data_IF_868680148530
#
_entry.id   IF_868680148530
#
_cell.length_a   1.000
_cell.length_b   1.000
_cell.length_c   1.000
_cell.angle_alpha   90.00
_cell.angle_beta   90.00
_cell.angle_gamma   90.00
#
_symmetry.space_group_name_H-M   'P 1'
#
loop_
_entity.id
_entity.type
_entity.pdbx_description
1 polymer ?
#
# COMPACT_ATOMS: atom_id res chain seq x y z
N UNK A 1 12.65 -16.59 -2.71
CA UNK A 1 12.41 -16.60 -1.15
C UNK A 1 10.49 -17.34 -1.41
N UNK A 2 10.52 -17.80 -0.11
CA UNK A 2 8.95 -18.54 0.01
C UNK A 2 8.27 -17.36 1.57
N UNK A 3 7.30 -16.48 0.69
CA UNK A 3 6.45 -15.95 1.97
C UNK A 3 5.45 -16.58 2.01
N UNK A 4 5.37 -17.11 3.80
CA UNK A 4 4.10 -17.47 4.30
C UNK A 4 3.26 -16.75 5.55
N UNK A 5 2.22 -16.42 4.36
CA UNK A 5 0.86 -15.48 5.27
C UNK A 5 0.16 -16.62 6.01
N UNK A 6 0.16 -16.28 7.33
CA UNK A 6 -0.70 -16.93 7.89
C UNK A 6 -2.24 -16.48 7.83
N UNK A 7 -3.35 -16.97 8.62
CA UNK A 7 -4.47 -16.66 8.58
C UNK A 7 -4.88 -15.46 9.41
N UNK A 8 -5.87 -14.78 9.27
CA UNK A 8 -6.45 -14.20 10.44
C UNK A 8 -6.22 -14.45 11.33
N UNK A 9 -5.59 -13.87 12.64
CA UNK A 9 -5.81 -14.45 13.90
C UNK A 9 -5.00 -15.80 14.58
N UNK A 10 -3.99 -16.18 13.92
CA UNK A 10 -2.49 -16.78 14.20
C UNK A 10 -1.39 -15.40 14.68
N UNK A 11 -0.89 -15.87 15.84
CA UNK A 11 -0.37 -14.72 16.13
C UNK A 11 1.45 -14.92 16.05
N UNK A 12 1.76 -15.67 15.45
CA UNK A 12 2.93 -16.26 14.50
C UNK A 12 3.73 -15.22 14.19
N UNK A 13 4.66 -13.84 14.47
CA UNK A 13 5.85 -13.39 14.16
C UNK A 13 7.12 -14.06 13.49
N UNK A 14 7.29 -13.42 11.84
CA UNK A 14 8.39 -13.76 11.72
C UNK A 14 9.65 -14.31 13.10
N UNK A 15 10.15 -15.30 12.86
CA UNK A 15 11.44 -14.99 13.50
C UNK A 15 12.75 -15.42 13.38
N UNK A 16 12.55 -15.56 11.89
CA UNK A 16 13.51 -15.89 11.33
C UNK A 16 13.84 -15.22 10.04
N UNK A 17 15.09 -14.34 9.18
CA UNK A 17 15.16 -13.76 7.98
C UNK A 17 16.47 -14.46 7.85
N UNK A 18 16.44 -14.60 6.70
CA UNK A 18 17.99 -15.18 5.76
C UNK A 18 18.08 -14.22 4.67
N UNK A 19 18.70 -13.32 4.39
CA UNK A 19 19.39 -12.41 3.59
C UNK A 19 20.43 -12.65 2.78
N UNK A 20 20.20 -13.68 1.20
CA UNK A 20 21.33 -13.98 0.64
C UNK A 20 21.91 -12.68 -0.11
N UNK A 21 23.20 -13.09 -0.81
CA UNK A 21 24.06 -11.90 -1.51
C UNK A 21 23.42 -11.20 -2.82
N UNK A 22 22.94 -12.36 -3.68
CA UNK A 22 21.33 -11.60 -4.55
C UNK A 22 20.51 -10.99 -3.89
N UNK A 23 19.96 -11.03 -2.47
CA UNK A 23 18.75 -10.39 -2.22
C UNK A 23 19.12 -8.99 -1.44
N UNK A 24 20.49 -8.42 -1.85
CA UNK A 24 21.06 -7.18 -1.88
C UNK A 24 21.17 -6.65 -3.25
N UNK A 25 21.39 -7.38 -3.67
CA UNK A 25 21.79 -6.98 -5.16
C UNK A 25 20.62 -6.54 -6.03
N UNK A 26 19.54 -7.21 -5.74
CA UNK A 26 18.21 -6.52 -6.30
C UNK A 26 17.14 -6.24 -5.11
N UNK A 27 17.65 -5.09 -3.88
CA UNK A 27 16.95 -5.33 -2.87
C UNK A 27 15.81 -4.69 -3.01
N UNK A 28 15.53 -3.80 -3.92
CA UNK A 28 13.85 -2.98 -4.27
C UNK A 28 12.80 -4.34 -4.65
N UNK A 29 13.64 -5.21 -5.54
CA UNK A 29 12.81 -6.52 -6.26
C UNK A 29 12.50 -7.46 -5.08
N UNK A 30 13.44 -7.76 -4.23
CA UNK A 30 13.45 -8.27 -3.03
C UNK A 30 12.62 -7.85 -2.12
N UNK A 31 12.73 -6.88 -1.73
CA UNK A 31 11.13 -6.30 -0.97
C UNK A 31 10.16 -5.95 -1.30
N UNK A 32 10.16 -5.61 -2.86
CA UNK A 32 8.47 -5.66 -3.09
C UNK A 32 7.58 -7.10 -3.55
N UNK A 33 9.06 -7.86 -3.50
CA UNK A 33 8.02 -9.31 -3.72
C UNK A 33 7.87 -10.04 -1.93
N UNK A 34 8.03 -9.12 -1.32
CA UNK A 34 7.53 -9.77 0.54
C UNK A 34 6.79 -8.22 0.70
N UNK A 35 6.86 -7.18 -0.04
CA UNK A 35 5.69 -5.91 0.61
C UNK A 35 4.20 -6.30 -0.52
N UNK A 36 4.27 -7.07 -1.00
CA UNK A 36 2.86 -6.84 -2.24
C UNK A 36 2.01 -7.86 -1.35
N UNK A 37 2.78 -9.08 -1.23
CA UNK A 37 1.59 -9.76 -0.84
C UNK A 37 1.10 -9.48 0.89
N UNK A 38 1.86 -8.22 1.39
CA UNK A 38 1.23 -7.99 2.42
C UNK A 38 0.47 -7.47 2.53
N UNK A 39 0.41 -6.06 1.57
CA UNK A 39 -0.40 -5.36 1.26
C UNK A 39 -1.64 -5.94 0.70
N UNK A 40 -1.65 -6.89 0.12
CA UNK A 40 -2.53 -7.65 -0.26
C UNK A 40 -3.65 -8.40 0.74
N UNK A 41 -2.67 -8.85 1.72
CA UNK A 41 -3.46 -9.38 3.04
C UNK A 41 -4.05 -7.96 4.09
N UNK A 42 -3.08 -7.24 3.83
CA UNK A 42 -4.22 -5.70 4.95
C UNK A 42 -5.24 -5.25 4.35
N UNK A 43 -5.29 -5.43 3.01
CA UNK A 43 -6.88 -4.72 2.18
C UNK A 43 -7.55 -5.92 3.06
N UNK A 44 -7.53 -7.38 2.53
CA UNK A 44 -8.31 -7.86 2.77
C UNK A 44 -8.83 -8.30 4.04
N UNK A 45 -7.96 -7.76 5.59
CA UNK A 45 -7.91 -8.02 6.96
C UNK A 45 -8.78 -6.55 7.34
N UNK A 46 -9.12 -5.73 7.07
CA UNK A 46 -10.06 -4.43 6.81
C UNK A 46 -9.87 -4.46 8.56
N UNK A 47 -8.59 -3.72 8.64
CA UNK A 47 -8.42 -3.68 10.01
C UNK A 47 -8.44 -2.27 11.03
N UNK A 48 -9.00 -1.18 9.80
CA UNK A 48 -8.86 -0.18 10.09
C UNK A 48 -8.65 0.96 9.27
N UNK A 49 -9.07 2.12 9.42
CA UNK A 49 -8.76 3.57 8.09
C UNK A 49 -8.00 4.32 8.80
N UNK A 50 -6.63 4.73 8.66
CA UNK A 50 -5.90 6.20 9.52
C UNK A 50 -6.83 6.93 9.57
N UNK A 51 -6.71 7.95 11.28
CA UNK A 51 -7.87 9.01 11.25
C UNK A 51 -7.87 10.22 10.17
N UNK A 52 -6.72 10.21 9.34
CA UNK A 52 -6.45 11.21 8.68
C UNK A 52 -8.20 11.23 7.55
N UNK A 53 -8.33 10.21 7.53
CA UNK A 53 -9.28 9.98 6.16
C UNK A 53 -10.30 9.67 6.78
N UNK A 54 -10.87 10.04 8.01
CA UNK A 54 -12.03 10.38 9.15
C UNK A 54 -12.44 11.50 9.73
N UNK A 55 -11.48 12.19 9.01
CA UNK A 55 -11.31 13.85 9.56
C UNK A 55 -12.77 14.35 9.76
N UNK A 56 -13.50 14.46 10.67
CA UNK A 56 -14.62 15.67 10.57
C UNK A 56 -13.82 16.95 10.90
N UNK A 57 -13.85 17.59 10.04
CA UNK A 57 -13.62 19.36 9.63
C UNK A 57 -14.99 20.03 10.41
N UNK A 58 -14.37 20.61 11.27
CA UNK A 58 -15.07 21.18 12.36
C UNK A 58 -15.51 22.24 12.07
N UNK A 59 -15.09 22.90 10.91
CA UNK A 59 -15.82 24.49 10.41
C UNK A 59 -17.02 23.58 9.00
N UNK A 60 -16.48 22.70 8.82
CA UNK A 60 -17.91 22.20 7.71
C UNK A 60 -19.31 21.62 8.67
N UNK A 61 -19.27 21.77 10.03
CA UNK A 61 -20.39 21.83 10.81
C UNK A 61 -20.91 23.35 10.71
N UNK A 62 -21.38 23.06 9.32
CA UNK A 62 -22.64 24.55 8.97
C UNK A 62 -24.42 24.14 9.95
N UNK A 63 -24.03 24.99 10.43
CA UNK A 63 -25.44 25.31 11.24
C UNK A 63 -26.75 24.42 11.03
N UNK A 64 -26.66 23.14 11.41
CA UNK A 64 -28.09 22.24 11.40
C UNK A 64 -27.81 21.15 10.19
N UNK A 65 -26.46 20.86 9.60
CA UNK A 65 -27.06 19.38 8.83
C UNK A 65 -26.67 18.37 10.38
N UNK A 66 -27.36 17.44 10.00
CA UNK A 66 -27.51 15.88 10.03
C UNK A 66 -26.24 15.11 9.30
N UNK A 67 -24.52 15.53 9.41
CA UNK A 67 -23.97 14.59 8.76
C UNK A 67 -23.81 13.03 8.96
N UNK A 68 -24.01 12.34 7.94
CA UNK A 68 -24.46 10.50 8.36
C UNK A 68 -22.61 10.48 8.33
N UNK A 69 -22.27 10.13 9.69
CA UNK A 69 -21.49 9.90 9.89
C UNK A 69 -20.86 8.22 9.18
N UNK A 70 -21.71 7.26 9.03
CA UNK A 70 -21.43 6.29 8.45
C UNK A 70 -21.13 6.42 6.90
N UNK A 71 -21.91 7.61 6.49
CA UNK A 71 -21.43 7.92 4.82
C UNK A 71 -19.69 8.37 4.75
N UNK A 72 -19.45 9.53 5.82
CA UNK A 72 -18.27 10.17 5.75
C UNK A 72 -16.62 8.64 5.87
N UNK A 73 -17.26 7.92 6.73
CA UNK A 73 -16.50 6.45 7.15
C UNK A 73 -16.43 5.79 5.92
N UNK A 74 -17.72 5.37 4.81
CA UNK A 74 -17.49 4.31 4.00
C UNK A 74 -16.34 5.22 3.32
N UNK A 75 -16.52 7.38 2.62
CA UNK A 75 -15.40 7.60 1.65
C UNK A 75 -14.69 7.77 2.32
N UNK A 76 -13.82 7.60 3.38
CA UNK A 76 -12.82 7.90 4.06
C UNK A 76 -12.08 6.14 3.91
N UNK A 77 -12.69 5.25 3.92
CA UNK A 77 -12.39 3.47 3.87
C UNK A 77 -12.41 3.85 2.46
N UNK A 78 -12.94 3.99 1.55
CA UNK A 78 -12.88 3.92 -0.27
C UNK A 78 -11.91 4.70 -0.36
N UNK A 79 -10.82 5.82 0.01
CA UNK A 79 -10.18 6.38 -0.20
C UNK A 79 -8.56 5.50 0.25
N UNK A 80 -8.95 4.83 1.19
CA UNK A 80 -7.61 4.49 1.66
C UNK A 80 -7.20 3.00 0.82
N UNK A 81 -8.38 2.48 0.91
CA UNK A 81 -8.38 1.22 0.01
C UNK A 81 -8.07 1.56 -1.71
N UNK A 82 -7.99 2.51 -2.04
CA UNK A 82 -7.45 3.29 -3.17
C UNK A 82 -6.11 3.67 -3.13
N UNK A 83 -5.55 4.07 -2.38
CA UNK A 83 -4.17 4.20 -1.61
C UNK A 83 -3.47 3.36 -1.74
N UNK A 84 -4.03 1.93 -0.99
CA UNK A 84 -3.38 0.55 -0.99
C UNK A 84 -3.22 0.27 -2.23
N UNK A 85 -4.47 0.03 -3.13
CA UNK A 85 -4.46 0.01 -4.43
C UNK A 85 -3.44 0.50 -5.46
N UNK A 86 -3.03 1.67 -4.64
CA UNK A 86 -2.10 2.20 -5.74
C UNK A 86 -0.54 1.73 -5.14
N UNK A 87 -0.37 1.57 -4.33
CA UNK A 87 0.85 0.86 -3.49
C UNK A 87 1.32 -0.21 -4.22
N UNK A 88 -0.03 -1.26 -3.95
CA UNK A 88 0.15 -2.69 -4.46
C UNK A 88 0.69 -2.61 -6.07
N UNK A 89 0.20 -1.77 -7.31
CA UNK A 89 0.29 -1.29 -8.38
C UNK A 89 1.74 -1.19 -8.58
N UNK A 90 2.32 0.16 -7.66
CA UNK A 90 3.88 -0.28 -7.70
C UNK A 90 4.41 -0.56 -7.15
N UNK A 91 4.30 -1.44 -6.07
CA UNK A 91 5.57 -2.48 -5.75
C UNK A 91 5.20 -3.76 -6.79
N UNK A 92 4.01 -4.38 -7.36
CA UNK A 92 4.62 -4.98 -8.31
C UNK A 92 5.21 -5.01 -9.69
N UNK A 93 5.03 -3.34 -10.19
CA UNK A 93 5.58 -3.20 -11.31
C UNK A 93 7.28 -3.19 -11.14
N UNK A 94 7.69 -2.92 -9.37
CA UNK A 94 9.15 -3.08 -9.15
C UNK A 94 9.31 -4.02 -9.15
N UNK A 95 8.49 -4.98 -8.75
CA UNK A 95 8.93 -6.58 -8.79
C UNK A 95 9.33 -7.29 -10.34
N UNK A 96 8.06 -6.68 -11.07
CA UNK A 96 8.24 -6.95 -12.68
C UNK A 96 9.41 -6.31 -13.13
N UNK A 97 9.77 -5.15 -13.61
CA UNK A 97 10.87 -4.48 -13.85
C UNK A 97 12.29 -4.65 -13.51
N UNK A 98 12.49 -6.08 -12.60
CA UNK A 98 14.13 -6.48 -12.32
C UNK A 98 14.50 -7.13 -13.83
N UNK A 99 13.18 -7.54 -14.60
CA UNK A 99 13.43 -8.05 -15.96
C UNK A 99 13.63 -7.15 -17.17
N UNK A 100 14.01 -5.75 -17.15
CA UNK A 100 13.92 -5.25 -17.74
C UNK A 100 13.41 -5.15 -19.43
N UNK A 101 11.94 -4.77 -19.08
CA UNK A 101 11.23 -5.35 -20.79
C UNK A 101 9.33 -4.82 -20.11
N UNK A 102 9.17 -3.13 -19.62
CA UNK A 102 8.25 -2.61 -19.82
C UNK A 102 7.92 -2.35 -20.99
N UNK A 103 6.92 -3.18 -21.75
CA UNK A 103 6.65 -2.53 -23.13
C UNK A 103 6.11 -1.36 -23.34
N UNK A 104 6.54 -0.22 -22.40
CA UNK A 104 5.91 1.18 -22.95
C UNK A 104 6.48 2.05 -23.71
N UNK A 105 5.94 2.63 -24.58
CA UNK A 105 6.55 3.72 -25.64
C UNK A 105 7.81 4.52 -24.87
N UNK A 106 8.50 5.24 -25.35
CA UNK A 106 9.54 5.69 -24.61
C UNK A 106 8.97 7.08 -24.02
N UNK A 107 7.80 8.09 -25.24
CA UNK A 107 6.92 8.49 -24.83
C UNK A 107 6.43 8.65 -23.10
N UNK A 108 5.67 7.73 -23.12
CA UNK A 108 4.94 7.26 -21.70
C UNK A 108 6.23 6.86 -20.61
N UNK A 109 6.88 6.66 -21.04
CA UNK A 109 8.10 5.74 -20.16
C UNK A 109 8.57 6.78 -18.56
N UNK A 110 8.49 8.01 -19.17
CA UNK A 110 8.69 8.70 -18.21
C UNK A 110 7.52 9.09 -16.97
N UNK A 111 6.06 9.37 -17.47
CA UNK A 111 4.74 9.32 -16.70
C UNK A 111 4.65 7.94 -15.63
N UNK A 112 4.96 7.06 -16.55
CA UNK A 112 5.07 5.08 -16.21
C UNK A 112 5.63 5.23 -14.77
N UNK A 113 7.54 6.13 -14.95
CA UNK A 113 7.98 5.73 -13.60
C UNK A 113 7.43 6.91 -12.36
N UNK A 114 6.78 7.88 -13.18
CA UNK A 114 6.53 8.71 -11.90
C UNK A 114 5.45 8.18 -11.01
N UNK A 115 4.36 7.87 -12.05
CA UNK A 115 3.44 6.96 -11.15
C UNK A 115 3.95 5.98 -10.22
N UNK A 116 4.68 5.00 -10.61
CA UNK A 116 5.80 3.86 -9.86
C UNK A 116 5.89 4.64 -8.67
N UNK A 117 6.91 6.11 -8.50
CA UNK A 117 7.37 6.18 -7.76
C UNK A 117 6.27 6.95 -6.92
N UNK A 118 5.14 7.65 -7.14
CA UNK A 118 3.99 7.77 -6.26
C UNK A 118 3.58 6.86 -5.35
N UNK A 119 3.30 5.65 -6.09
CA UNK A 119 3.17 5.00 -5.01
C UNK A 119 4.16 4.00 -4.01
N UNK A 120 5.24 4.43 -4.24
CA UNK A 120 6.44 4.30 -3.27
C UNK A 120 5.89 5.35 -2.03
N UNK A 121 6.27 6.28 -2.79
CA UNK A 121 6.11 7.94 -1.53
C UNK A 121 4.47 7.86 -1.05
N UNK A 122 3.74 7.26 -1.31
CA UNK A 122 2.85 6.96 -0.36
C UNK A 122 2.62 5.97 0.54
N UNK A 123 3.35 4.46 0.03
CA UNK A 123 3.79 3.68 1.11
C UNK A 123 4.87 4.76 2.14
N UNK A 124 5.85 5.17 1.76
CA UNK A 124 6.68 5.66 2.96
C UNK A 124 5.86 7.18 3.98
N UNK A 125 5.32 7.74 3.31
CA UNK A 125 4.32 8.70 4.30
C UNK A 125 2.80 8.35 4.99
N UNK A 126 2.36 6.85 4.45
CA UNK A 126 1.63 6.07 5.12
C UNK A 126 2.13 4.83 6.12
N UNK A 127 3.76 4.27 5.94
CA UNK A 127 4.08 3.46 6.81
C UNK A 127 3.79 3.16 8.32
N UNK A 128 3.59 4.21 8.86
CA UNK A 128 3.55 3.94 10.28
C UNK A 128 1.89 4.24 10.45
N UNK A 129 1.02 4.15 9.79
CA UNK A 129 -0.14 4.43 9.24
C UNK A 129 -1.41 2.88 9.15
N UNK A 130 0.28 1.99 8.65
CA UNK A 130 -0.07 0.27 7.62
C UNK A 130 -0.43 -0.61 8.41
N UNK A 131 -0.95 -0.39 10.25
CA UNK A 131 -1.65 -0.69 11.36
C UNK A 131 -2.95 -0.34 11.69
N UNK A 132 -3.21 0.87 11.27
CA UNK A 132 -4.48 1.38 11.63
C UNK A 132 -5.65 0.47 11.19
#
# INVERSE_FOLDING_TARGET
>A
MIVHLPSYGDTKHVRYVQIDPHDTWGMDSTLATLIVPMLKQLRQTKHGVPSQFVEIDPDSQGVFDFIDKDVEFEVGVKKWESLIDQMIWSFSKVQESNWGYDNIPAAQYKAHQERIQTGLDLFANHFGSLWD
#
